data_IF_881460499105
#
_entry.id   IF_881460499105
#
_cell.length_a   1.000
_cell.length_b   1.000
_cell.length_c   1.000
_cell.angle_alpha   90.00
_cell.angle_beta   90.00
_cell.angle_gamma   90.00
#
_symmetry.space_group_name_H-M   'P 1'
#
loop_
_entity.id
_entity.type
_entity.pdbx_description
1 polymer ?
#
# COMPACT_ATOMS: atom_id res chain seq x y z
N UNK A 1 -11.02 -14.67 -9.03
CA UNK A 1 -9.62 -14.71 -8.81
C UNK A 1 -8.80 -13.47 -8.53
N UNK A 2 -7.86 -13.13 -7.87
CA UNK A 2 -7.33 -12.17 -7.59
C UNK A 2 -6.17 -12.00 -8.61
N UNK A 3 -5.45 -10.36 -8.38
CA UNK A 3 -4.33 -9.46 -9.12
C UNK A 3 -4.02 -8.74 -7.91
N UNK A 4 -2.50 -9.29 -7.59
CA UNK A 4 -2.20 -7.63 -5.80
C UNK A 4 -0.69 -7.14 -6.97
N UNK A 5 -0.57 -6.16 -6.68
CA UNK A 5 0.55 -5.22 -6.96
C UNK A 5 0.91 -4.06 -5.96
N UNK A 6 1.70 -3.75 -6.04
CA UNK A 6 2.06 -2.41 -5.35
C UNK A 6 2.55 -1.24 -6.02
N UNK A 7 2.66 -0.40 -6.04
CA UNK A 7 2.67 0.97 -6.66
C UNK A 7 3.40 1.87 -6.04
N UNK A 8 4.96 2.37 -6.16
CA UNK A 8 5.83 3.28 -5.85
C UNK A 8 6.11 3.77 -6.75
N UNK A 9 6.67 5.29 -6.01
CA UNK A 9 7.37 6.67 -6.83
C UNK A 9 8.09 5.99 -7.12
N UNK A 10 8.67 6.21 -8.50
CA UNK A 10 9.97 6.02 -9.14
C UNK A 10 11.10 6.78 -8.43
N UNK A 11 12.45 6.23 -8.34
CA UNK A 11 13.14 6.90 -7.79
C UNK A 11 13.09 7.79 -6.64
N UNK A 12 11.95 7.37 -6.02
CA UNK A 12 11.83 7.25 -3.96
C UNK A 12 13.05 7.39 -3.13
N UNK A 13 13.31 8.70 -2.91
CA UNK A 13 14.33 8.78 -1.67
C UNK A 13 13.76 8.51 -0.44
N UNK A 14 14.55 7.83 0.58
CA UNK A 14 14.00 7.93 2.21
C UNK A 14 14.24 9.07 2.82
N UNK A 15 13.02 9.20 3.08
CA UNK A 15 13.07 10.68 4.38
C UNK A 15 12.73 10.09 5.53
N UNK A 16 13.16 11.32 6.69
CA UNK A 16 13.10 11.28 7.96
C UNK A 16 11.97 10.40 8.43
N UNK A 17 12.18 8.72 8.85
CA UNK A 17 10.60 8.04 9.39
C UNK A 17 10.35 9.10 10.90
N UNK A 18 11.02 10.00 11.71
CA UNK A 18 10.28 10.41 12.87
C UNK A 18 9.47 11.22 12.45
N UNK A 19 8.76 12.20 11.19
CA UNK A 19 8.14 12.90 10.80
C UNK A 19 6.65 12.30 10.96
N UNK A 20 6.71 10.54 10.74
CA UNK A 20 5.53 9.72 11.57
C UNK A 20 5.22 9.54 12.98
N UNK A 21 5.60 10.09 13.62
CA UNK A 21 5.85 10.01 15.32
C UNK A 21 5.55 10.99 15.62
N UNK A 22 4.38 10.74 16.66
CA UNK A 22 4.00 12.26 17.78
C UNK A 22 5.27 12.36 18.47
N UNK A 23 6.23 11.11 18.96
CA UNK A 23 7.61 11.55 19.76
C UNK A 23 8.40 11.27 18.73
N UNK A 24 9.81 12.25 18.36
CA UNK A 24 10.67 11.68 17.69
C UNK A 24 11.75 10.76 18.10
N UNK A 25 12.05 9.51 17.81
CA UNK A 25 13.26 8.73 18.44
C UNK A 25 14.60 9.32 18.55
N UNK A 26 14.54 10.11 17.09
CA UNK A 26 16.16 10.47 17.20
C UNK A 26 17.69 9.88 16.47
N UNK A 27 17.23 8.25 16.25
CA UNK A 27 17.46 7.42 15.68
C UNK A 27 18.16 6.72 14.55
N UNK A 28 18.24 8.29 13.75
CA UNK A 28 18.55 8.26 12.37
C UNK A 28 17.57 6.96 11.77
N UNK A 29 16.55 6.85 11.52
CA UNK A 29 15.59 6.17 11.01
C UNK A 29 15.02 7.22 9.68
N UNK A 30 15.27 6.17 8.68
CA UNK A 30 14.44 6.35 7.32
C UNK A 30 13.15 6.02 6.89
N UNK A 31 12.29 6.70 6.13
CA UNK A 31 11.48 5.58 5.40
C UNK A 31 11.00 5.81 4.09
N UNK A 32 10.49 4.81 3.47
CA UNK A 32 9.76 4.77 1.82
C UNK A 32 8.39 4.71 2.40
N UNK A 33 7.69 5.03 1.04
CA UNK A 33 5.73 4.46 1.40
C UNK A 33 5.69 3.93 -0.12
N UNK A 34 4.53 3.04 0.27
CA UNK A 34 4.20 2.65 -1.16
C UNK A 34 2.54 2.36 -0.89
N UNK A 35 1.54 1.97 -1.95
CA UNK A 35 0.68 1.69 -1.69
C UNK A 35 0.48 -0.06 -1.82
N UNK A 36 -0.83 -0.74 -1.77
CA UNK A 36 -0.96 -2.40 -2.11
C UNK A 36 -2.01 -2.30 -2.46
N UNK A 37 -2.45 -2.92 -3.35
CA UNK A 37 -3.80 -3.11 -4.19
C UNK A 37 -3.90 -4.94 -4.21
N UNK A 38 -5.25 -5.37 -3.66
CA UNK A 38 -5.95 -6.62 -4.60
C UNK A 38 -7.09 -6.46 -4.77
N UNK A 39 -7.27 -6.67 -6.41
CA UNK A 39 -8.37 -7.07 -7.28
C UNK A 39 -9.23 -8.54 -7.32
N UNK A 40 -10.18 -8.22 -6.89
CA UNK A 40 -11.09 -9.53 -7.02
C UNK A 40 -11.64 -9.56 -8.03
N UNK A 41 -11.55 -10.65 -8.86
CA UNK A 41 -11.89 -10.41 -10.30
C UNK A 41 -12.48 -11.65 -10.90
N UNK A 42 -13.68 -11.48 -11.96
CA UNK A 42 -14.17 -12.55 -12.59
C UNK A 42 -13.39 -12.22 -14.25
N UNK A 43 -13.36 -13.29 -15.09
CA UNK A 43 -12.87 -12.92 -16.60
C UNK A 43 -11.74 -12.81 -17.08
N UNK A 44 -11.22 -11.84 -17.66
CA UNK A 44 -10.00 -11.53 -18.39
C UNK A 44 -8.63 -10.61 -17.53
N UNK A 45 -7.94 -11.59 -16.90
CA UNK A 45 -7.28 -10.81 -16.46
C UNK A 45 -6.37 -9.99 -16.97
N UNK A 46 -6.12 -10.13 -18.38
CA UNK A 46 -5.04 -9.28 -19.14
C UNK A 46 -5.75 -7.62 -19.17
N UNK A 47 -7.00 -7.64 -19.42
CA UNK A 47 -8.15 -6.13 -19.27
C UNK A 47 -8.13 -6.04 -18.02
N UNK A 48 -7.70 -6.63 -17.10
CA UNK A 48 -8.27 -6.34 -15.86
C UNK A 48 -6.86 -5.57 -15.53
N UNK A 49 -5.63 -6.27 -15.57
CA UNK A 49 -3.92 -5.39 -15.50
C UNK A 49 -4.15 -4.52 -16.20
N UNK A 50 -4.62 -4.50 -17.24
CA UNK A 50 -4.49 -3.25 -17.97
C UNK A 50 -5.80 -2.12 -17.81
N UNK A 51 -6.60 -2.25 -16.70
CA UNK A 51 -7.72 -1.28 -15.66
C UNK A 51 -6.45 -0.77 -14.94
N UNK A 52 -6.32 -2.07 -13.91
CA UNK A 52 -5.08 -1.43 -12.88
C UNK A 52 -4.03 -0.44 -13.09
N UNK A 53 -3.62 -0.80 -14.27
CA UNK A 53 -1.88 0.18 -14.73
C UNK A 53 -3.43 1.61 -15.15
N UNK A 54 -4.08 1.84 -15.56
CA UNK A 54 -4.55 3.02 -16.25
C UNK A 54 -4.64 3.75 -14.63
N UNK A 55 -5.75 2.95 -14.06
CA UNK A 55 -6.01 4.00 -12.74
C UNK A 55 -5.56 4.08 -11.85
N UNK A 56 -4.53 3.40 -11.73
CA UNK A 56 -3.41 3.52 -10.20
C UNK A 56 -2.19 3.80 -10.22
N UNK A 57 -1.20 4.23 -11.63
CA UNK A 57 0.05 4.55 -12.05
C UNK A 57 -0.02 5.73 -12.88
N UNK A 58 0.50 6.91 -12.58
CA UNK A 58 1.25 8.06 -13.27
C UNK A 58 2.30 7.23 -13.83
N UNK A 59 2.60 7.01 -15.20
CA UNK A 59 3.70 6.18 -15.56
C UNK A 59 4.96 7.02 -15.74
N UNK A 60 5.05 8.80 -15.71
CA UNK A 60 5.99 9.32 -15.20
C UNK A 60 6.46 9.21 -14.21
N UNK A 61 5.48 9.42 -13.05
CA UNK A 61 5.98 9.17 -11.41
C UNK A 61 6.11 8.11 -11.01
N UNK A 62 5.80 6.83 -11.47
CA UNK A 62 5.40 5.83 -10.22
C UNK A 62 5.39 4.87 -11.16
N UNK A 63 5.75 3.45 -10.71
CA UNK A 63 5.82 2.23 -10.80
C UNK A 63 5.20 1.39 -10.50
N UNK A 64 4.93 0.24 -11.28
CA UNK A 64 3.87 -0.63 -10.64
C UNK A 64 4.54 -2.35 -11.00
N UNK A 65 4.85 -3.24 -9.83
CA UNK A 65 4.98 -4.45 -9.24
C UNK A 65 4.00 -5.17 -9.05
N UNK A 66 3.69 -6.38 -9.62
CA UNK A 66 3.08 -7.47 -10.04
C UNK A 66 3.27 -8.23 -8.91
N UNK A 67 2.06 -8.97 -8.17
CA UNK A 67 2.30 -9.85 -6.83
C UNK A 67 2.35 -9.10 -5.59
N UNK A 68 2.80 -10.02 -4.37
CA UNK A 68 2.75 -9.88 -3.46
C UNK A 68 4.68 -9.96 -3.26
N UNK A 69 5.58 -9.56 -3.17
CA UNK A 69 6.30 -9.44 -3.14
C UNK A 69 7.19 -8.19 -2.88
N UNK A 70 7.39 -7.60 -1.94
CA UNK A 70 7.69 -6.17 -1.44
C UNK A 70 8.62 -5.40 -2.35
N UNK A 71 8.72 -4.87 -2.84
CA UNK A 71 9.37 -4.00 -4.04
C UNK A 71 10.43 -3.40 -3.50
N UNK A 72 10.33 -2.94 -2.29
CA UNK A 72 12.05 -2.77 -1.57
C UNK A 72 12.76 -3.47 -0.52
N UNK A 73 13.94 -3.62 -0.73
CA UNK A 73 14.63 -4.72 -0.05
C UNK A 73 15.41 -3.99 1.23
N UNK A 74 16.20 -4.89 2.07
CA UNK A 74 16.87 -4.19 2.88
C UNK A 74 15.85 -3.35 3.95
N UNK A 75 15.10 -3.00 3.96
CA UNK A 75 14.09 -2.55 5.44
C UNK A 75 14.40 -3.06 6.32
N UNK A 76 14.22 -2.39 7.83
CA UNK A 76 14.48 -3.03 8.75
C UNK A 76 12.70 -3.54 9.14
N UNK A 77 11.52 -3.25 8.54
CA UNK A 77 10.56 -3.60 8.60
C UNK A 77 9.73 -3.19 7.50
N UNK A 78 8.56 -3.42 7.38
CA UNK A 78 7.59 -2.62 6.93
C UNK A 78 6.44 -2.90 7.59
N UNK A 79 5.30 -1.77 7.64
CA UNK A 79 4.06 -2.08 8.28
C UNK A 79 2.88 -1.62 7.07
N UNK A 80 2.04 -2.58 7.03
CA UNK A 80 0.65 -2.23 5.96
C UNK A 80 -0.27 -1.80 7.00
N UNK A 81 -0.84 -0.85 6.34
CA UNK A 81 -2.42 -0.50 7.14
C UNK A 81 -3.25 -0.50 6.08
N UNK A 82 -4.98 -0.85 6.37
CA UNK A 82 -5.65 -0.35 5.92
C UNK A 82 -6.92 0.11 6.40
N UNK A 83 -8.41 0.58 5.95
CA UNK A 83 -9.37 0.72 6.00
C UNK A 83 -9.60 -0.67 6.83
N UNK A 84 -10.73 -1.03 7.71
CA UNK A 84 -11.38 -1.50 8.15
C UNK A 84 -12.97 -2.13 7.46
N UNK A 85 -13.08 -3.42 7.47
CA UNK A 85 -14.64 -3.16 6.53
C UNK A 85 -15.71 -2.26 7.65
N UNK A 86 -16.44 -1.64 6.54
CA UNK A 86 -17.18 -0.55 7.01
C UNK A 86 -16.94 0.64 7.35
N UNK A 87 -15.41 1.20 7.54
CA UNK A 87 -14.74 2.12 7.19
C UNK A 87 -14.73 2.53 6.10
N UNK A 88 -15.02 3.71 5.53
CA UNK A 88 -14.75 4.88 4.32
C UNK A 88 -13.43 4.86 3.84
N UNK A 89 -13.15 4.29 2.39
CA UNK A 89 -11.83 4.73 1.76
C UNK A 89 -12.69 5.35 0.36
N UNK A 90 -11.86 6.68 0.69
CA UNK A 90 -11.88 7.60 -0.60
C UNK A 90 -11.68 6.88 -2.07
N UNK A 91 -10.07 6.44 -1.63
CA UNK A 91 -9.55 5.55 -3.24
C UNK A 91 -10.32 4.64 -3.62
N UNK A 92 -11.14 3.75 -2.75
CA UNK A 92 -11.51 2.20 -3.06
C UNK A 92 -12.65 2.55 -3.82
N UNK A 93 -13.52 3.88 -2.84
CA UNK A 93 -14.75 4.37 -3.77
C UNK A 93 -14.88 5.03 -5.11
N UNK A 94 -13.51 6.32 -5.67
CA UNK A 94 -13.26 6.57 -6.37
C UNK A 94 -13.22 5.54 -7.67
N UNK A 95 -12.31 4.63 -7.53
CA UNK A 95 -11.98 3.41 -8.32
C UNK A 95 -12.75 2.45 -8.74
N UNK A 96 -13.82 2.17 -7.91
CA UNK A 96 -15.10 1.43 -8.07
C UNK A 96 -16.36 2.05 -8.65
N UNK A 97 -16.02 3.50 -8.76
CA UNK A 97 -17.43 4.24 -8.74
C UNK A 97 -16.97 4.30 -10.79
N UNK A 98 -15.47 4.63 -10.75
CA UNK A 98 -15.11 4.80 -12.07
C UNK A 98 -15.21 3.44 -12.80
N UNK A 99 -15.14 2.60 -12.62
CA UNK A 99 -15.67 1.23 -12.76
C UNK A 99 -16.75 0.59 -13.47
N UNK A 100 -17.67 0.96 -12.22
CA UNK A 100 -19.25 1.27 -12.46
C UNK A 100 -19.55 1.40 -13.84
N UNK A 101 -18.99 3.23 -14.05
CA UNK A 101 -19.38 3.79 -15.45
C UNK A 101 -18.98 3.26 -16.60
N UNK A 102 -18.25 2.51 -16.39
CA UNK A 102 -17.63 1.43 -17.97
C UNK A 102 -18.42 0.74 -18.18
N UNK A 103 -18.13 0.19 -19.35
CA UNK A 103 -19.09 -0.52 -20.21
C UNK A 103 -18.18 -1.46 -21.24
N UNK A 104 -18.25 -2.89 -21.60
CA UNK A 104 -17.99 -3.48 -22.72
C UNK A 104 -16.37 -3.89 -21.98
N UNK A 105 -16.24 -4.00 -20.41
CA UNK A 105 -15.13 -4.42 -20.12
C UNK A 105 -15.19 -6.38 -20.28
N UNK A 106 -14.17 -6.68 -20.55
CA UNK A 106 -14.02 -8.52 -20.38
C UNK A 106 -13.72 -8.88 -18.78
N UNK A 107 -14.16 -8.35 -18.32
CA UNK A 107 -13.79 -8.76 -16.83
C UNK A 107 -14.89 -8.36 -15.67
N UNK A 108 -14.76 -8.89 -14.99
CA UNK A 108 -15.88 -8.10 -13.33
C UNK A 108 -15.26 -7.76 -12.56
N UNK A 109 -15.53 -6.54 -12.15
CA UNK A 109 -14.35 -6.33 -10.54
C UNK A 109 -15.55 -6.42 -9.95
N UNK A 110 -14.94 -7.58 -8.35
CA UNK A 110 -16.04 -7.62 -7.45
C UNK A 110 -15.41 -6.59 -5.96
N UNK A 111 -14.32 -6.91 -6.05
CA UNK A 111 -14.08 -5.95 -4.96
C UNK A 111 -12.44 -5.77 -5.09
N UNK A 112 -12.28 -4.64 -4.21
CA UNK A 112 -10.94 -4.01 -4.05
C UNK A 112 -10.34 -3.72 -2.76
N UNK A 113 -8.72 -3.86 -2.49
CA UNK A 113 -8.24 -3.90 -0.86
C UNK A 113 -7.44 -2.91 -1.24
N UNK A 114 -7.14 -1.83 -0.97
CA UNK A 114 -5.98 -0.87 -0.88
C UNK A 114 -5.41 -1.10 0.35
N UNK A 115 -3.99 -0.59 0.69
CA UNK A 115 -3.30 -0.68 2.03
C UNK A 115 -2.36 -0.17 1.77
N UNK A 116 -1.64 1.19 2.59
CA UNK A 116 -0.78 1.40 2.68
C UNK A 116 0.73 0.80 3.26
N UNK A 117 1.57 1.15 2.36
CA UNK A 117 2.64 0.13 3.19
C UNK A 117 4.14 1.29 3.41
N UNK A 118 4.52 1.19 4.77
CA UNK A 118 5.64 2.14 5.50
C UNK A 118 6.92 1.41 5.29
N UNK A 119 8.02 1.16 4.26
CA UNK A 119 9.38 0.75 4.85
C UNK A 119 10.16 1.76 5.92
N UNK A 120 10.65 0.91 6.82
CA UNK A 120 11.39 2.05 7.33
C UNK A 120 13.12 0.94 7.48
N UNK A 121 13.93 1.91 7.44
CA UNK A 121 15.65 1.81 7.62
C UNK A 121 15.84 2.58 8.42
N UNK A 122 17.11 1.52 9.05
CA UNK A 122 17.96 1.73 10.18
C UNK A 122 17.91 0.66 10.81
N UNK A 123 18.63 0.86 11.75
CA UNK A 123 19.71 -0.21 12.91
C UNK A 123 18.71 -0.16 14.34
N UNK A 124 18.64 -1.31 14.99
CA UNK A 124 18.00 -1.20 16.18
C UNK A 124 17.21 -2.52 16.03
N UNK A 125 16.61 -2.59 17.68
CA UNK A 125 15.40 -3.50 17.92
C UNK A 125 13.98 -3.51 17.06
N UNK A 126 14.09 -4.19 15.81
CA UNK A 126 12.94 -3.97 15.19
C UNK A 126 11.34 -4.23 15.69
N UNK A 127 11.56 -5.32 16.65
CA UNK A 127 9.94 -5.30 16.90
C UNK A 127 9.62 -4.16 17.79
N UNK A 128 10.53 -3.59 18.60
CA UNK A 128 10.47 -2.46 19.55
C UNK A 128 10.05 -1.17 18.98
N UNK A 129 10.90 -1.01 17.47
CA UNK A 129 10.19 0.11 16.86
C UNK A 129 9.32 0.27 15.97
N UNK A 130 9.13 -0.78 15.49
CA UNK A 130 7.72 -1.30 14.75
C UNK A 130 6.82 -1.37 15.66
N UNK A 131 6.71 -1.12 16.69
CA UNK A 131 5.71 -0.99 18.22
C UNK A 131 5.30 0.36 18.31
N UNK A 132 6.27 1.04 18.51
CA UNK A 132 5.92 2.61 18.03
C UNK A 132 5.75 3.54 17.17
N UNK A 133 5.87 2.78 16.12
CA UNK A 133 5.02 2.85 14.16
C UNK A 133 4.11 2.80 14.46
N UNK A 134 3.28 1.74 15.08
CA UNK A 134 2.17 1.12 14.90
C UNK A 134 1.29 1.87 15.91
N UNK A 135 2.02 2.19 16.90
CA UNK A 135 1.23 3.13 17.97
C UNK A 135 0.41 4.23 17.45
N UNK A 136 1.94 5.12 16.43
CA UNK A 136 1.46 6.44 16.23
C UNK A 136 0.59 6.09 14.80
N UNK A 137 0.83 5.29 14.11
CA UNK A 137 0.05 5.49 12.59
C UNK A 137 -1.08 4.70 12.57
N UNK A 138 -1.23 3.70 13.25
CA UNK A 138 -2.61 2.74 13.25
C UNK A 138 -3.35 3.24 14.11
N UNK A 139 -4.80 3.57 13.40
CA UNK A 139 -5.97 4.02 14.59
C UNK A 139 -6.65 2.62 14.61
N UNK A 140 -6.38 2.01 15.79
CA UNK A 140 -7.23 0.63 15.58
C UNK A 140 -8.92 0.64 15.96
N UNK A 141 -9.26 2.17 15.76
CA UNK A 141 -11.10 2.21 15.71
C UNK A 141 -11.49 2.07 14.13
N UNK A 142 -9.93 2.33 12.70
CA UNK A 142 -10.58 2.65 11.54
C UNK A 142 -9.91 1.42 11.27
N UNK A 143 -8.68 1.26 11.61
CA UNK A 143 -7.66 0.61 10.75
C UNK A 143 -7.14 -0.84 11.08
N UNK A 144 -6.91 -1.77 10.08
CA UNK A 144 -6.24 -2.58 10.45
C UNK A 144 -4.53 -2.77 9.97
N UNK A 145 -3.77 -3.52 10.64
CA UNK A 145 -2.48 -3.65 10.03
C UNK A 145 -1.90 -5.16 10.11
N UNK A 146 -0.75 -5.16 9.34
CA UNK A 146 0.42 -6.32 9.41
C UNK A 146 1.74 -5.80 9.49
N UNK A 147 2.75 -6.12 10.05
CA UNK A 147 3.78 -6.18 10.25
C UNK A 147 4.68 -7.17 9.76
N UNK A 148 5.47 -6.81 9.01
CA UNK A 148 6.63 -7.86 8.57
C UNK A 148 7.86 -7.59 8.85
N UNK A 149 8.73 -8.13 9.52
CA UNK A 149 9.91 -7.92 10.35
C UNK A 149 10.87 -8.51 9.81
N UNK A 150 12.00 -8.04 8.93
CA UNK A 150 12.90 -8.31 8.52
C UNK A 150 13.82 -9.80 8.84
#
# INVERSE_FOLDING_TARGET
MNYECEVIRKGQHASDADALLYTPMKAGLTMKHSRTYRFEFEGDESALRAFARAVLVDEVSQEISDGTEPVVKDALFHLDYSMKPGALDLEKEAIMNYYRGRSGDSFVLKNLFISQRIYVFGQGDAPAIAARFVKDIVNPAVHKHQLSVA
#
